data_IF_446714685677
#
_entry.id   IF_446714685677
#
_cell.length_a   1.000
_cell.length_b   1.000
_cell.length_c   1.000
_cell.angle_alpha   90.00
_cell.angle_beta   90.00
_cell.angle_gamma   90.00
#
_symmetry.space_group_name_H-M   'P 1'
#
loop_
_entity.id
_entity.type
_entity.pdbx_description
1 polymer ?
#
# COMPACT_ATOMS: atom_id res chain seq x y z
N UNK A 1 -67.23 -44.83 -5.82
CA UNK A 1 -65.63 -45.01 -5.32
C UNK A 1 -64.75 -43.64 -6.42
N UNK A 2 -64.71 -42.59 -5.67
CA UNK A 2 -63.92 -41.45 -6.45
C UNK A 2 -62.78 -41.48 -5.66
N UNK A 3 -61.58 -41.66 -6.74
CA UNK A 3 -60.07 -41.23 -6.10
C UNK A 3 -59.63 -40.03 -6.67
N UNK A 4 -59.13 -38.93 -5.09
CA UNK A 4 -59.01 -37.75 -5.64
C UNK A 4 -57.47 -37.80 -5.30
N UNK A 5 -56.93 -37.47 -6.55
CA UNK A 5 -55.55 -37.04 -6.64
C UNK A 5 -55.06 -35.46 -6.09
N UNK A 6 -53.72 -36.13 -4.72
CA UNK A 6 -53.51 -34.77 -4.47
C UNK A 6 -52.09 -34.11 -5.11
N UNK A 7 -52.35 -33.00 -6.41
CA UNK A 7 -51.24 -32.94 -6.64
C UNK A 7 -50.18 -32.38 -5.86
N UNK A 8 -48.93 -32.51 -5.38
CA UNK A 8 -47.98 -31.72 -4.46
C UNK A 8 -47.13 -30.76 -5.26
N UNK A 9 -47.67 -29.62 -5.25
CA UNK A 9 -47.17 -28.18 -5.83
C UNK A 9 -45.60 -28.04 -5.32
N UNK A 10 -44.27 -28.57 -6.08
CA UNK A 10 -42.95 -28.64 -5.61
C UNK A 10 -42.63 -26.49 -6.09
N UNK A 11 -42.48 -25.76 -5.21
CA UNK A 11 -42.28 -24.50 -5.47
C UNK A 11 -40.45 -24.20 -5.28
N UNK A 12 -40.34 -23.73 -6.54
CA UNK A 12 -38.81 -23.91 -6.59
C UNK A 12 -38.84 -22.34 -6.36
N UNK A 13 -37.95 -21.74 -4.66
CA UNK A 13 -37.84 -20.56 -4.27
C UNK A 13 -36.43 -20.73 -5.10
N UNK A 14 -36.29 -19.63 -6.10
CA UNK A 14 -35.22 -19.54 -6.77
C UNK A 14 -34.42 -17.74 -5.64
N UNK A 15 -33.48 -18.78 -5.55
CA UNK A 15 -32.54 -17.76 -4.81
C UNK A 15 -31.47 -16.76 -5.03
N UNK A 16 -31.82 -15.13 -5.73
CA UNK A 16 -30.93 -14.44 -5.82
C UNK A 16 -29.92 -13.63 -4.92
N UNK A 17 -29.07 -14.61 -4.92
CA UNK A 17 -27.79 -14.11 -4.45
C UNK A 17 -27.65 -12.37 -5.00
N UNK A 18 -27.76 -11.69 -4.19
CA UNK A 18 -27.43 -10.10 -4.60
C UNK A 18 -25.37 -10.12 -4.42
N UNK A 19 -24.37 -10.63 -5.63
CA UNK A 19 -23.45 -10.25 -5.27
C UNK A 19 -22.81 -8.58 -5.41
N UNK A 20 -22.96 -8.11 -4.16
CA UNK A 20 -22.28 -6.91 -3.99
C UNK A 20 -20.77 -6.52 -4.41
N UNK A 21 -20.67 -5.56 -5.48
CA UNK A 21 -19.12 -5.41 -5.52
C UNK A 21 -18.25 -5.07 -4.91
N UNK A 22 -17.01 -5.94 -3.94
CA UNK A 22 -16.52 -5.34 -2.99
C UNK A 22 -15.49 -4.52 -4.64
N UNK A 23 -15.54 -3.21 -3.89
CA UNK A 23 -14.20 -1.97 -4.52
C UNK A 23 -13.31 -2.44 -3.40
N UNK A 24 -12.58 -2.32 -4.57
CA UNK A 24 -11.21 -2.82 -4.07
C UNK A 24 -10.50 -1.76 -3.38
N UNK A 25 -10.07 -1.49 -2.68
CA UNK A 25 -9.08 -0.65 -1.85
C UNK A 25 -8.08 -0.19 -2.35
N UNK A 26 -7.87 1.00 -2.49
CA UNK A 26 -6.71 1.53 -2.74
C UNK A 26 -5.28 1.15 -2.26
N UNK A 27 -4.19 -0.01 -2.71
CA UNK A 27 -3.54 -0.43 -1.92
C UNK A 27 -2.58 0.54 -1.31
N UNK A 28 -2.45 1.79 -1.58
CA UNK A 28 -1.67 2.54 -0.79
C UNK A 28 -2.45 3.78 -0.25
N UNK A 29 -1.64 4.24 0.48
CA UNK A 29 -2.04 5.53 1.00
C UNK A 29 -1.16 6.37 0.63
N UNK A 30 -1.90 7.84 -0.03
CA UNK A 30 -0.66 9.08 -0.81
C UNK A 30 -1.31 10.40 -0.04
N UNK A 31 0.05 10.90 0.24
CA UNK A 31 -0.13 12.32 0.00
C UNK A 31 0.55 13.10 -0.88
N UNK A 32 -0.26 14.13 -1.12
CA UNK A 32 0.62 15.31 -1.99
C UNK A 32 1.58 16.32 -1.23
N UNK A 33 2.72 16.42 -1.64
CA UNK A 33 3.81 17.30 -1.19
C UNK A 33 4.12 18.32 -2.14
N UNK A 34 4.12 20.12 -1.29
CA UNK A 34 4.25 20.96 -1.91
C UNK A 34 5.65 21.37 -2.08
N UNK A 35 6.00 20.38 -2.93
CA UNK A 35 7.75 20.87 -3.39
C UNK A 35 8.17 20.41 -4.37
N UNK A 36 9.48 20.07 -4.86
CA UNK A 36 10.81 18.68 -5.54
C UNK A 36 10.82 18.13 -5.36
N UNK A 37 11.29 16.72 -5.96
CA UNK A 37 10.71 15.46 -5.58
C UNK A 37 12.49 14.96 -4.80
N UNK A 38 13.05 16.19 -4.49
CA UNK A 38 14.31 15.92 -3.99
C UNK A 38 13.84 16.90 -2.44
N UNK A 39 13.02 17.93 -2.59
CA UNK A 39 12.88 17.91 -1.57
C UNK A 39 11.75 16.78 -0.56
N UNK A 40 10.74 16.01 -1.22
CA UNK A 40 10.20 15.10 -0.54
C UNK A 40 10.97 13.96 -0.01
N UNK A 41 12.08 13.21 -0.82
CA UNK A 41 13.00 12.24 -0.57
C UNK A 41 14.01 12.72 0.67
N UNK A 42 14.33 13.98 0.52
CA UNK A 42 15.36 14.53 1.70
C UNK A 42 14.40 14.71 2.80
N UNK A 43 13.28 15.25 3.36
CA UNK A 43 11.94 15.20 4.08
C UNK A 43 11.77 13.66 4.50
N UNK A 44 11.91 13.03 3.52
CA UNK A 44 11.33 11.32 4.34
C UNK A 44 12.33 10.89 4.57
N UNK A 45 13.78 10.82 4.36
CA UNK A 45 14.87 10.47 4.66
C UNK A 45 14.93 10.83 6.04
N UNK A 46 14.93 11.91 6.59
CA UNK A 46 15.07 12.89 7.46
C UNK A 46 13.97 12.29 8.58
N UNK A 47 12.98 12.58 8.13
CA UNK A 47 11.96 12.04 9.21
C UNK A 47 12.48 10.52 9.98
N UNK A 48 12.68 9.28 9.14
CA UNK A 48 13.09 8.45 9.54
C UNK A 48 14.08 8.17 9.97
N UNK A 49 15.03 8.66 9.94
CA UNK A 49 16.37 8.83 10.72
C UNK A 49 16.17 9.51 11.72
N UNK A 50 15.65 10.82 12.09
CA UNK A 50 15.07 11.38 13.17
C UNK A 50 14.22 10.72 14.04
N UNK A 51 13.46 9.83 13.59
CA UNK A 51 12.67 8.78 14.38
C UNK A 51 13.57 7.71 14.88
N UNK A 52 14.95 7.65 14.92
CA UNK A 52 15.71 6.48 14.92
C UNK A 52 15.89 5.51 14.33
N UNK A 53 14.97 5.48 13.48
CA UNK A 53 15.10 4.25 12.41
C UNK A 53 16.27 4.35 11.29
N UNK A 54 17.03 3.00 10.76
CA UNK A 54 18.09 3.09 9.97
C UNK A 54 17.65 2.94 8.80
N UNK A 55 17.81 3.34 7.57
CA UNK A 55 17.51 2.97 6.12
C UNK A 55 18.27 1.65 5.87
N UNK A 56 17.40 0.95 5.39
CA UNK A 56 17.95 -0.53 4.88
C UNK A 56 18.79 -0.39 3.19
N UNK A 57 17.85 0.20 2.73
CA UNK A 57 18.19 0.44 1.18
C UNK A 57 17.40 1.72 0.67
N UNK A 58 17.44 1.92 -0.25
CA UNK A 58 16.92 3.24 -1.41
C UNK A 58 16.81 2.25 -2.32
N UNK A 59 15.35 2.05 -2.80
CA UNK A 59 15.27 1.71 -4.29
C UNK A 59 15.06 2.76 -5.28
N UNK A 60 15.89 3.39 -6.65
CA UNK A 60 15.69 4.01 -7.72
C UNK A 60 14.47 3.32 -8.46
N UNK A 61 13.14 2.93 -8.22
CA UNK A 61 12.59 2.32 -9.25
C UNK A 61 12.11 2.88 -10.31
N UNK A 62 12.21 4.50 -10.61
CA UNK A 62 11.96 5.17 -11.22
C UNK A 62 13.13 5.13 -12.55
N UNK A 63 14.37 5.29 -11.84
CA UNK A 63 15.31 4.92 -13.05
C UNK A 63 15.22 3.67 -13.75
N UNK A 64 15.18 2.31 -12.95
CA UNK A 64 14.84 1.09 -12.73
C UNK A 64 14.00 1.24 -14.55
N UNK A 65 12.58 1.54 -13.91
CA UNK A 65 11.13 1.79 -15.25
C UNK A 65 11.41 2.32 -16.03
N UNK A 66 12.15 3.52 -15.97
CA UNK A 66 12.39 4.10 -17.57
C UNK A 66 13.64 3.59 -18.12
N UNK A 67 14.55 2.75 -17.79
CA UNK A 67 15.66 2.04 -18.65
C UNK A 67 14.82 1.10 -18.90
N UNK A 68 13.83 0.25 -18.46
CA UNK A 68 13.31 -1.08 -18.88
C UNK A 68 12.30 -0.54 -20.02
N UNK A 69 11.60 0.75 -20.03
CA UNK A 69 11.29 0.85 -20.70
C UNK A 69 11.58 1.06 -21.94
N UNK A 70 12.57 1.50 -21.96
CA UNK A 70 14.01 1.87 -23.29
C UNK A 70 14.00 0.85 -23.95
N UNK A 71 14.26 -0.65 -23.15
CA UNK A 71 14.87 -1.54 -23.43
C UNK A 71 13.51 -2.54 -24.07
N UNK A 72 12.56 -2.54 -23.78
CA UNK A 72 11.14 -3.04 -24.47
C UNK A 72 10.51 -2.32 -25.47
N UNK A 73 10.84 -1.00 -25.71
CA UNK A 73 10.70 0.10 -26.91
C UNK A 73 9.10 0.75 -26.45
N UNK A 74 9.02 0.64 -25.18
CA UNK A 74 7.72 1.58 -24.73
C UNK A 74 8.35 3.36 -24.11
N UNK A 75 6.94 4.07 -25.24
CA UNK A 75 7.11 5.00 -24.73
C UNK A 75 6.71 5.96 -24.04
N UNK A 76 5.86 4.90 -22.88
CA UNK A 76 5.02 5.50 -21.69
C UNK A 76 6.02 5.57 -20.38
N UNK A 77 5.64 6.92 -20.58
CA UNK A 77 6.49 7.04 -19.12
C UNK A 77 5.74 7.24 -17.66
N UNK A 78 5.75 6.32 -17.06
CA UNK A 78 5.57 6.01 -16.41
C UNK A 78 5.61 6.86 -15.00
N UNK A 79 6.65 7.35 -14.35
CA UNK A 79 7.19 8.79 -13.59
C UNK A 79 8.26 9.09 -13.82
N UNK A 80 7.97 10.54 -13.51
CA UNK A 80 9.36 11.54 -14.06
C UNK A 80 10.41 10.97 -12.92
N UNK A 81 10.21 10.97 -11.76
CA UNK A 81 11.40 10.42 -10.76
C UNK A 81 9.97 8.74 -9.32
N UNK A 82 10.99 8.35 -8.94
CA UNK A 82 10.20 7.31 -8.03
C UNK A 82 11.64 6.92 -7.42
N UNK A 83 11.48 6.99 -5.78
CA UNK A 83 12.34 6.15 -5.10
C UNK A 83 11.55 5.49 -3.91
N UNK A 84 11.74 4.70 -3.18
CA UNK A 84 11.53 3.97 -2.26
C UNK A 84 12.59 3.28 -0.98
N UNK A 85 11.89 4.31 -0.28
CA UNK A 85 12.65 4.01 1.42
C UNK A 85 12.67 2.68 2.00
N UNK A 86 13.55 1.96 2.17
CA UNK A 86 13.08 0.59 2.72
C UNK A 86 13.93 0.33 3.87
N UNK A 87 13.22 0.03 5.69
CA UNK A 87 13.51 0.18 6.63
C UNK A 87 12.52 -1.14 7.44
N UNK A 88 13.01 -0.82 8.85
CA UNK A 88 12.67 -1.43 9.35
C UNK A 88 12.29 -0.90 11.16
N UNK A 89 11.66 -1.35 11.72
CA UNK A 89 11.58 -0.77 13.56
C UNK A 89 11.31 -2.26 14.13
N UNK A 90 12.57 -2.41 14.80
CA UNK A 90 12.95 -3.44 15.43
C UNK A 90 11.57 -3.71 16.84
N UNK A 91 11.58 -2.70 17.24
CA UNK A 91 10.29 -2.59 18.05
C UNK A 91 9.14 -3.04 17.88
N UNK A 92 8.60 -2.39 16.80
CA UNK A 92 7.27 -2.61 16.08
C UNK A 92 7.21 -4.09 15.06
N UNK A 93 8.17 -4.48 14.51
CA UNK A 93 8.42 -5.87 13.68
C UNK A 93 8.18 -7.08 14.65
N UNK A 94 9.19 -6.48 15.90
CA UNK A 94 9.21 -8.02 17.22
C UNK A 94 7.61 -8.19 17.59
N UNK A 95 6.84 -6.71 17.62
CA UNK A 95 5.52 -7.17 18.57
C UNK A 95 4.46 -7.64 17.24
N UNK A 96 4.49 -7.30 16.20
CA UNK A 96 3.49 -7.70 15.13
C UNK A 96 3.55 -9.26 14.74
N UNK A 97 5.12 -9.50 14.59
CA UNK A 97 5.38 -10.64 14.49
C UNK A 97 5.39 -11.78 15.76
N UNK A 98 5.78 -11.24 16.75
CA UNK A 98 4.97 -12.00 18.22
C UNK A 98 3.54 -12.42 18.31
N UNK A 99 2.49 -11.75 17.60
CA UNK A 99 1.29 -11.70 17.09
C UNK A 99 0.69 -12.93 16.43
N UNK A 100 1.81 -13.01 15.03
CA UNK A 100 1.81 -13.84 14.21
C UNK A 100 3.17 -13.52 13.12
N UNK A 101 4.08 -14.91 12.94
CA UNK A 101 5.32 -14.38 12.56
C UNK A 101 5.30 -14.43 11.08
N UNK A 102 4.14 -15.06 10.54
CA UNK A 102 3.62 -14.66 9.07
C UNK A 102 3.33 -13.34 8.54
N UNK A 103 3.68 -12.04 9.88
CA UNK A 103 3.67 -10.74 9.36
C UNK A 103 5.14 -10.45 8.87
N UNK A 104 5.88 -11.56 8.93
CA UNK A 104 7.34 -11.46 8.29
C UNK A 104 7.56 -10.84 6.99
N UNK A 105 6.45 -11.31 6.12
CA UNK A 105 6.05 -11.41 4.96
C UNK A 105 6.04 -9.48 4.42
N UNK A 106 5.76 -8.69 5.00
CA UNK A 106 5.03 -7.48 5.01
C UNK A 106 6.69 -6.45 5.34
N UNK A 107 7.77 -7.26 6.08
CA UNK A 107 9.08 -6.88 6.49
C UNK A 107 10.22 -7.08 5.34
N UNK A 108 10.71 -5.90 4.79
CA UNK A 108 10.52 -4.47 5.26
C UNK A 108 9.48 -3.87 4.95
N UNK A 109 9.54 -2.53 5.85
CA UNK A 109 8.56 -1.51 5.79
C UNK A 109 8.81 -0.60 4.70
N UNK A 110 8.42 0.29 3.83
CA UNK A 110 8.78 1.01 2.85
C UNK A 110 7.86 2.52 2.85
N UNK A 111 8.31 3.64 3.09
CA UNK A 111 7.64 4.84 2.39
C UNK A 111 8.06 4.90 0.84
N UNK A 112 7.93 5.31 -0.16
CA UNK A 112 8.00 5.79 -1.30
C UNK A 112 7.52 6.83 -2.00
N UNK A 113 8.60 7.94 -2.53
CA UNK A 113 8.07 9.30 -3.19
C UNK A 113 8.31 8.72 -4.76
N UNK A 114 7.32 9.73 -4.93
CA UNK A 114 6.95 9.22 -6.57
C UNK A 114 6.41 11.29 -7.48
N UNK A 115 7.17 11.50 -8.41
CA UNK A 115 6.84 12.81 -9.10
C UNK A 115 6.23 11.88 -10.55
N UNK A 116 4.81 12.32 -10.69
CA UNK A 116 4.16 12.44 -11.89
C UNK A 116 3.86 13.45 -12.60
N UNK A 117 4.16 13.56 -13.73
CA UNK A 117 3.62 14.96 -13.75
C UNK A 117 4.02 15.92 -13.81
N UNK A 118 4.66 16.15 -12.52
CA UNK A 118 5.28 17.87 -11.82
C UNK A 118 4.22 17.48 -10.53
N UNK A 119 3.59 16.19 -10.32
CA UNK A 119 2.64 16.07 -8.86
C UNK A 119 3.59 15.06 -8.17
N UNK A 120 4.19 15.79 -7.21
CA UNK A 120 5.14 15.12 -6.18
C UNK A 120 4.12 14.25 -5.46
N UNK A 121 4.49 12.81 -4.62
CA UNK A 121 3.50 12.38 -3.65
C UNK A 121 4.38 11.81 -2.81
N UNK A 122 4.16 11.41 -1.64
CA UNK A 122 4.53 11.09 -0.50
C UNK A 122 3.71 9.79 -0.65
N UNK A 123 3.95 8.22 0.00
CA UNK A 123 2.91 7.34 0.16
C UNK A 123 3.51 6.03 0.67
N UNK A 124 2.74 5.13 1.52
CA UNK A 124 2.98 4.09 1.79
C UNK A 124 2.34 2.52 1.26
N UNK A 125 2.36 2.11 1.31
CA UNK A 125 1.55 1.01 1.56
C UNK A 125 0.19 0.41 2.49
N UNK A 126 -1.03 0.00 2.06
CA UNK A 126 -2.16 -0.07 3.09
C UNK A 126 -2.05 -1.85 3.85
N UNK A 127 -1.74 -1.64 4.93
CA UNK A 127 -1.34 -2.78 5.90
C UNK A 127 -3.41 -3.50 6.42
N UNK A 128 -2.91 -4.78 6.85
CA UNK A 128 -4.12 -5.84 7.10
C UNK A 128 -4.78 -4.96 8.20
N UNK A 129 -5.92 -5.24 8.53
CA UNK A 129 -6.53 -4.53 9.88
C UNK A 129 -5.82 -5.20 10.80
N UNK A 130 -6.74 -4.87 12.09
CA UNK A 130 -5.70 -6.22 13.60
C UNK A 130 -4.35 -5.05 13.99
N UNK A 131 -3.37 -6.53 14.36
CA UNK A 131 -2.20 -5.81 14.49
C UNK A 131 -1.02 -4.72 13.77
N UNK A 132 -1.30 -5.17 12.25
CA UNK A 132 -0.48 -4.43 11.14
C UNK A 132 -0.91 -3.32 11.30
N UNK A 133 -2.28 -2.46 12.03
CA UNK A 133 -2.26 -1.23 11.76
C UNK A 133 -1.24 -0.53 12.72
N UNK A 134 -0.62 -0.94 13.94
CA UNK A 134 0.65 -0.28 14.55
C UNK A 134 1.65 -0.64 13.37
N UNK A 135 1.93 -1.29 12.52
CA UNK A 135 2.90 -0.56 11.31
C UNK A 135 2.26 0.33 10.05
N UNK A 136 1.17 0.45 9.77
CA UNK A 136 0.58 1.69 9.28
C UNK A 136 0.75 3.05 10.36
N UNK A 137 0.40 2.78 11.08
CA UNK A 137 -0.03 4.17 12.19
C UNK A 137 1.83 4.64 12.33
N UNK A 138 2.93 3.58 12.24
CA UNK A 138 4.03 4.30 12.09
C UNK A 138 4.75 4.84 11.01
N UNK A 139 4.19 4.15 9.94
CA UNK A 139 4.68 5.09 8.54
C UNK A 139 3.66 6.34 8.17
N UNK A 140 2.68 6.47 8.86
CA UNK A 140 1.76 7.49 8.62
C UNK A 140 2.00 8.74 9.73
N UNK A 141 2.73 8.24 10.71
CA UNK A 141 3.44 9.34 11.80
C UNK A 141 4.95 9.85 10.87
N UNK A 142 5.47 8.59 10.60
CA UNK A 142 7.07 9.60 8.95
C UNK A 142 6.63 10.25 7.89
N UNK A 143 5.59 9.97 7.25
CA UNK A 143 4.75 10.33 6.72
C UNK A 143 4.01 12.09 6.87
N UNK A 144 3.74 12.33 8.16
CA UNK A 144 3.24 13.27 8.75
C UNK A 144 4.43 14.23 9.19
N UNK A 145 5.15 13.60 9.47
CA UNK A 145 6.58 15.16 9.76
C UNK A 145 7.44 15.45 8.26
N UNK A 146 7.58 14.39 8.01
CA UNK A 146 7.88 14.34 6.50
C UNK A 146 6.89 15.73 5.31
N UNK A 147 5.96 15.92 5.76
CA UNK A 147 4.92 16.91 5.68
C UNK A 147 5.36 17.99 6.17
N UNK A 148 5.83 18.12 7.33
CA UNK A 148 5.76 19.34 8.21
C UNK A 148 4.80 19.76 9.29
N UNK A 149 3.62 18.68 9.08
CA UNK A 149 2.43 18.74 10.30
C UNK A 149 2.79 18.07 11.70
#
# INVERSE_FOLDING_TARGET
>A
MRKTCLGFGLSLILSLTLSWPVLAQNPAITYAFDGTFEDATFSVESAILDAGLVIDYVSHTGEMLERTGQDLGSDVRIFDAADIFLFCSAVVSRRVMEADPMNVAHCPYSIFVADRAGEVMIGYRRYPDGIMQQVQALLDSLVQDALGE
#
